data_IF_869956395051
#
_entry.id   IF_869956395051
#
_cell.length_a   1.000
_cell.length_b   1.000
_cell.length_c   1.000
_cell.angle_alpha   90.00
_cell.angle_beta   90.00
_cell.angle_gamma   90.00
#
_symmetry.space_group_name_H-M   'P 1'
#
loop_
_entity.id
_entity.type
_entity.pdbx_description
1 polymer ?
#
# COMPACT_ATOMS: atom_id res chain seq x y z
N UNK A 1 16.87 0.33 -12.62
CA UNK A 1 15.97 1.29 -11.83
C UNK A 1 15.09 1.15 -11.10
N UNK A 2 14.48 -0.47 -10.72
CA UNK A 2 13.90 -1.17 -9.47
C UNK A 2 14.94 -0.90 -8.45
N UNK A 3 16.21 -1.15 -7.99
CA UNK A 3 16.95 -1.24 -6.52
C UNK A 3 17.30 0.62 -6.85
N UNK A 4 17.70 1.35 -7.71
CA UNK A 4 17.87 2.73 -7.43
C UNK A 4 15.74 3.35 -6.46
N UNK A 5 15.11 2.48 -6.60
CA UNK A 5 13.55 2.74 -6.43
C UNK A 5 13.65 2.32 -4.72
N UNK A 6 13.82 0.80 -4.79
CA UNK A 6 13.54 0.43 -3.37
C UNK A 6 14.78 0.88 -2.11
N UNK A 7 16.06 1.17 -2.89
CA UNK A 7 16.87 1.84 -2.04
C UNK A 7 17.04 3.19 -1.54
N UNK A 8 15.97 4.17 -2.31
CA UNK A 8 15.75 5.75 -2.16
C UNK A 8 15.20 5.29 -0.69
N UNK A 9 15.88 6.47 0.37
CA UNK A 9 15.71 7.02 1.60
C UNK A 9 14.14 7.81 1.71
N UNK A 10 13.78 7.01 2.23
CA UNK A 10 12.02 6.96 2.49
C UNK A 10 11.19 6.39 1.50
N UNK A 11 11.49 5.67 0.39
CA UNK A 11 10.28 4.83 -0.30
C UNK A 11 9.80 3.79 1.05
N UNK A 12 10.73 3.29 1.56
CA UNK A 12 10.21 1.85 2.47
C UNK A 12 8.85 2.86 3.65
N UNK A 13 9.37 4.04 4.33
CA UNK A 13 8.56 4.92 4.78
C UNK A 13 7.09 5.30 4.54
N UNK A 14 7.21 5.44 2.80
CA UNK A 14 5.91 5.69 1.91
C UNK A 14 5.43 4.75 1.86
N UNK A 15 6.02 3.43 1.55
CA UNK A 15 5.29 2.45 1.64
C UNK A 15 4.31 1.29 2.53
N UNK A 16 5.04 1.80 4.11
CA UNK A 16 4.10 1.95 4.71
C UNK A 16 3.04 2.35 5.16
N UNK A 17 3.31 3.77 4.94
CA UNK A 17 2.17 5.10 4.96
C UNK A 17 1.05 4.94 4.29
N UNK A 18 1.35 4.47 2.89
CA UNK A 18 0.38 4.36 1.46
C UNK A 18 -0.46 2.59 1.97
N UNK A 19 0.51 1.94 2.55
CA UNK A 19 -0.09 0.36 3.05
C UNK A 19 -1.24 0.39 3.84
N UNK A 20 -0.49 1.65 4.79
CA UNK A 20 -1.72 1.23 6.27
C UNK A 20 -3.12 2.31 5.79
N UNK A 21 -3.10 3.20 5.09
CA UNK A 21 -4.10 3.80 4.44
C UNK A 21 -5.46 3.04 3.25
N UNK A 22 -4.09 2.47 2.52
CA UNK A 22 -4.94 1.55 1.70
C UNK A 22 -5.43 0.41 2.82
N UNK A 23 -5.18 -0.56 4.11
CA UNK A 23 -5.67 -1.42 4.55
C UNK A 23 -6.60 -0.82 5.43
N UNK A 24 -6.88 0.31 5.60
CA UNK A 24 -7.90 0.76 6.46
C UNK A 24 -9.20 1.00 5.66
N UNK A 25 -9.06 1.02 4.33
CA UNK A 25 -9.46 1.94 2.69
C UNK A 25 -10.27 0.32 2.46
N UNK A 26 -9.60 -0.23 2.61
CA UNK A 26 -10.34 -1.81 2.07
C UNK A 26 -10.87 -2.56 3.29
N UNK A 27 -10.34 -2.37 4.58
CA UNK A 27 -11.56 -2.66 5.59
C UNK A 27 -12.54 -2.13 5.57
N UNK A 28 -12.44 -0.43 5.21
CA UNK A 28 -14.09 -0.32 5.27
C UNK A 28 -14.44 -0.36 4.83
N UNK A 29 -14.45 -0.59 3.09
CA UNK A 29 -14.67 -1.20 1.54
C UNK A 29 -15.41 -2.10 2.31
N UNK A 30 -14.94 -3.71 2.85
CA UNK A 30 -15.02 -4.51 3.07
C UNK A 30 -16.86 -5.01 4.14
N UNK A 31 -16.05 -3.99 5.10
CA UNK A 31 -17.13 -3.68 6.30
C UNK A 31 -18.54 -3.22 5.79
N UNK A 32 -18.59 -2.34 4.72
CA UNK A 32 -19.47 -1.31 4.20
C UNK A 32 -20.57 -2.85 3.50
N UNK A 33 -19.60 -3.69 2.65
CA UNK A 33 -20.57 -4.62 1.91
C UNK A 33 -21.01 -5.65 2.98
N UNK A 34 -20.62 -5.76 4.56
CA UNK A 34 -21.14 -6.41 5.04
C UNK A 34 -22.41 -5.38 6.36
N UNK A 35 -22.89 -4.59 5.36
CA UNK A 35 -24.43 -3.61 6.02
C UNK A 35 -23.78 -3.31 7.26
N UNK A 36 -22.16 -3.09 7.75
CA UNK A 36 -22.00 -2.93 8.62
C UNK A 36 -21.75 -4.29 10.42
N UNK A 37 -22.07 -4.73 9.74
CA UNK A 37 -22.39 -6.18 10.99
C UNK A 37 -21.24 -6.05 11.66
N UNK A 38 -21.43 -6.27 13.13
CA UNK A 38 -20.63 -6.29 14.02
C UNK A 38 -19.73 -7.67 14.04
N UNK A 39 -20.47 -8.48 13.64
CA UNK A 39 -20.11 -10.25 13.67
C UNK A 39 -19.27 -10.00 12.18
N UNK A 40 -18.37 -8.81 11.46
CA UNK A 40 -17.55 -8.42 10.80
C UNK A 40 -16.09 -8.14 11.32
N UNK A 41 -16.60 -7.81 12.90
CA UNK A 41 -15.37 -7.24 13.50
C UNK A 41 -15.19 -8.82 14.05
N UNK A 42 -15.49 -10.65 14.25
CA UNK A 42 -15.03 -11.28 14.66
C UNK A 42 -13.93 -11.79 13.94
N UNK A 43 -12.92 -11.25 14.40
CA UNK A 43 -11.14 -11.18 13.74
C UNK A 43 -10.87 -12.77 13.70
N UNK A 44 -10.81 -13.54 12.49
CA UNK A 44 -9.77 -14.46 12.38
C UNK A 44 -8.39 -13.90 12.05
N UNK A 45 -7.26 -14.35 12.46
CA UNK A 45 -5.85 -14.24 12.52
C UNK A 45 -5.90 -14.08 10.92
N UNK A 46 -6.45 -15.18 10.20
CA UNK A 46 -6.59 -15.17 8.28
C UNK A 46 -6.65 -13.84 7.75
N UNK A 47 -7.83 -13.61 8.62
CA UNK A 47 -8.28 -12.19 7.93
C UNK A 47 -7.44 -11.26 7.87
N UNK A 48 -7.05 -10.51 9.37
CA UNK A 48 -5.79 -9.56 9.39
C UNK A 48 -4.86 -9.94 8.27
N UNK A 49 -4.34 -10.80 8.62
CA UNK A 49 -2.67 -11.42 7.42
C UNK A 49 -3.33 -11.32 5.96
N UNK A 50 -4.79 -11.62 5.45
CA UNK A 50 -5.22 -11.34 3.82
C UNK A 50 -5.43 -9.63 4.11
N UNK A 51 -5.85 -8.64 5.17
CA UNK A 51 -5.83 -7.52 4.65
C UNK A 51 -4.21 -6.94 4.87
N UNK A 52 -3.70 -7.22 5.55
CA UNK A 52 -2.30 -6.58 5.85
C UNK A 52 -1.49 -6.88 4.62
N UNK A 53 -1.54 -8.15 3.77
CA UNK A 53 -0.93 -8.37 2.52
C UNK A 53 -1.63 -8.11 1.55
N UNK A 54 -2.98 -7.96 1.58
CA UNK A 54 -3.35 -7.28 0.45
C UNK A 54 -3.09 -5.62 0.72
N UNK A 55 -3.63 -4.72 1.96
CA UNK A 55 -2.68 -3.22 2.09
C UNK A 55 -1.38 -3.29 1.58
N UNK A 56 -0.50 -4.18 1.83
CA UNK A 56 0.77 -4.17 1.60
C UNK A 56 1.52 -4.59 0.02
N UNK A 57 0.78 -5.38 -0.25
CA UNK A 57 0.78 -5.56 -2.06
C UNK A 57 0.64 -4.26 -2.65
N UNK A 58 -0.80 -3.51 -2.50
CA UNK A 58 -1.32 -2.11 -3.11
C UNK A 58 -0.61 -1.27 -2.90
N UNK A 59 -0.23 -1.07 -1.62
CA UNK A 59 0.49 0.23 -1.34
C UNK A 59 2.15 0.16 -1.58
N UNK A 60 2.36 -0.99 -2.03
CA UNK A 60 3.85 -1.37 -2.17
C UNK A 60 4.10 -0.92 -4.12
N UNK A 61 2.96 -1.18 -5.07
CA UNK A 61 2.90 -1.22 -6.10
C UNK A 61 3.07 0.11 -6.41
N UNK A 62 1.62 0.89 -5.48
CA UNK A 62 1.54 2.68 -5.93
C UNK A 62 2.88 3.60 -5.68
N UNK A 63 3.21 2.75 -4.43
CA UNK A 63 4.12 4.14 -3.73
C UNK A 63 5.70 3.14 -5.30
N UNK A 64 5.43 2.44 -5.67
CA UNK A 64 6.89 1.83 -6.56
C UNK A 64 6.31 2.73 -8.05
N UNK A 65 5.47 2.47 -8.31
CA UNK A 65 5.19 3.74 -9.46
C UNK A 65 5.36 5.11 -9.44
N UNK A 66 4.96 5.50 -8.19
CA UNK A 66 5.18 6.92 -7.94
C UNK A 66 6.65 7.81 -8.18
N UNK A 67 7.28 6.28 -7.27
CA UNK A 67 9.43 6.78 -7.26
C UNK A 67 9.51 6.37 -8.22
N UNK A 68 9.19 5.60 -9.29
CA UNK A 68 9.52 4.84 -10.34
C UNK A 68 9.41 6.13 -11.63
N UNK A 69 7.93 6.68 -11.42
CA UNK A 69 8.03 7.74 -12.25
C UNK A 69 8.69 9.09 -11.63
N UNK A 70 8.68 9.79 -10.41
CA UNK A 70 10.00 10.61 -10.14
C UNK A 70 11.15 10.56 -10.58
N UNK A 71 11.91 9.36 -10.34
CA UNK A 71 13.36 8.98 -10.57
C UNK A 71 13.56 9.20 -12.12
N UNK A 72 12.82 8.73 -12.83
CA UNK A 72 12.61 9.01 -14.66
C UNK A 72 12.80 10.62 -14.94
N UNK A 73 11.53 11.09 -14.42
CA UNK A 73 11.66 12.65 -14.73
C UNK A 73 12.55 12.95 -14.29
N UNK A 74 13.48 12.82 -13.26
CA UNK A 74 14.99 13.61 -12.62
C UNK A 74 16.08 13.04 -13.56
N UNK A 75 15.87 11.78 -14.42
CA UNK A 75 16.85 11.13 -15.50
C UNK A 75 16.70 12.04 -16.40
N UNK A 76 15.62 12.36 -17.17
CA UNK A 76 15.08 13.11 -17.94
C UNK A 76 15.59 14.53 -17.99
N UNK A 77 15.29 15.19 -17.03
CA UNK A 77 15.72 16.55 -16.36
C UNK A 77 17.30 16.90 -16.59
N UNK A 78 17.87 15.85 -16.07
CA UNK A 78 19.57 16.23 -16.20
C UNK A 78 19.97 15.79 -17.03
N UNK A 79 19.53 15.29 -18.16
CA UNK A 79 20.29 15.20 -19.69
C UNK A 79 19.87 16.03 -21.06
#
# INVERSE_FOLDING_TARGET
MFKRVVTHKGFWKSVVVIGFVYAIALFLIQWMGTNFNSQFLSFSLKRIVIFLVGGFIVGFATTYGKFWGKLKQEDYKNK
#
